data_IF_113540591692
#
_entry.id   IF_113540591692
#
_cell.length_a   1.000
_cell.length_b   1.000
_cell.length_c   1.000
_cell.angle_alpha   90.00
_cell.angle_beta   90.00
_cell.angle_gamma   90.00
#
_symmetry.space_group_name_H-M   'P 1'
#
loop_
_entity.id
_entity.type
_entity.pdbx_description
1 polymer ?
#
# COMPACT_ATOMS: atom_id res chain seq x y z
N UNK A 1 33.52 -4.84 7.72
CA UNK A 1 33.49 -4.91 9.15
C UNK A 1 31.56 -4.22 9.41
N UNK A 2 30.56 -5.01 9.30
CA UNK A 2 29.80 -3.67 9.78
C UNK A 2 29.44 -3.81 10.87
N UNK A 3 29.53 -2.42 11.51
CA UNK A 3 29.22 -2.07 13.23
C UNK A 3 27.81 -2.27 13.02
N UNK A 4 26.76 -2.82 13.35
CA UNK A 4 25.50 -3.00 14.22
C UNK A 4 25.07 -2.57 15.37
N UNK A 5 24.89 -1.22 15.47
CA UNK A 5 24.58 -0.72 16.29
C UNK A 5 23.88 -1.04 17.72
N UNK A 6 23.98 -1.24 18.85
CA UNK A 6 23.27 -1.83 19.95
C UNK A 6 21.69 -1.08 20.00
N UNK A 7 21.73 0.40 19.42
CA UNK A 7 20.46 0.60 18.81
C UNK A 7 19.53 -0.28 18.39
N UNK A 8 19.55 -0.68 17.21
CA UNK A 8 18.82 -1.29 16.89
C UNK A 8 18.38 -2.84 17.08
N UNK A 9 18.90 -3.38 18.25
CA UNK A 9 18.63 -4.61 18.87
C UNK A 9 17.86 -4.56 19.94
N UNK A 10 18.11 -3.13 20.42
CA UNK A 10 16.45 -2.98 21.53
C UNK A 10 15.92 -2.47 21.05
N UNK A 11 15.71 -1.89 20.12
CA UNK A 11 14.38 -1.60 19.34
C UNK A 11 13.55 -2.84 18.81
N UNK A 12 14.28 -3.86 18.52
CA UNK A 12 13.59 -5.51 17.81
C UNK A 12 13.37 -5.39 19.23
N UNK A 13 14.01 -6.08 20.36
CA UNK A 13 13.58 -6.28 21.52
C UNK A 13 12.06 -5.84 22.28
N UNK A 14 12.41 -4.59 22.40
CA UNK A 14 10.98 -3.97 22.84
C UNK A 14 10.15 -3.81 22.40
N UNK A 15 10.08 -4.57 20.84
CA UNK A 15 8.48 -4.56 19.52
C UNK A 15 8.43 -6.57 20.24
N UNK A 16 9.12 -6.92 20.38
CA UNK A 16 9.27 -8.53 20.63
C UNK A 16 8.26 -8.65 22.05
N UNK A 17 8.48 -7.53 22.92
CA UNK A 17 8.41 -7.89 24.66
C UNK A 17 6.77 -7.29 24.63
N UNK A 18 6.19 -6.32 23.20
CA UNK A 18 5.13 -5.68 23.54
C UNK A 18 4.52 -7.11 22.57
N UNK A 19 4.31 -7.70 22.18
CA UNK A 19 3.91 -8.86 21.66
C UNK A 19 3.64 -10.13 22.56
N UNK A 20 4.88 -10.00 23.35
CA UNK A 20 4.35 -11.48 24.85
C UNK A 20 3.37 -10.93 25.72
N UNK A 21 3.01 -9.38 25.70
CA UNK A 21 1.66 -9.47 26.59
C UNK A 21 -0.04 -9.47 26.28
N UNK A 22 -0.02 -10.00 24.34
CA UNK A 22 -1.12 -10.41 23.98
C UNK A 22 -1.41 -11.48 24.57
N UNK A 23 -1.05 -12.12 25.06
CA UNK A 23 -1.10 -14.14 25.16
C UNK A 23 -2.82 -14.31 26.48
N UNK A 24 -3.80 -13.23 26.66
CA UNK A 24 -4.66 -13.56 27.56
C UNK A 24 -6.27 -13.57 26.73
N UNK A 25 -6.23 -13.38 25.58
CA UNK A 25 -7.98 -13.00 25.30
C UNK A 25 -8.58 -14.14 24.16
N UNK A 26 -9.34 -14.88 24.53
CA UNK A 26 -10.16 -15.76 23.61
C UNK A 26 -10.83 -15.42 22.84
N UNK A 27 -10.37 -15.74 21.81
CA UNK A 27 -11.12 -15.67 20.46
C UNK A 27 -12.07 -16.42 19.79
N UNK A 28 -13.05 -15.64 19.51
CA UNK A 28 -14.21 -16.30 18.67
C UNK A 28 -13.37 -16.59 17.15
N UNK A 29 -13.41 -17.51 16.42
CA UNK A 29 -13.04 -17.87 15.57
C UNK A 29 -13.95 -18.02 14.23
N UNK A 30 -13.48 -16.63 13.39
CA UNK A 30 -14.56 -16.26 12.94
C UNK A 30 -14.47 -17.40 11.17
N UNK A 31 -15.29 -18.49 11.21
CA UNK A 31 -15.69 -19.69 10.36
C UNK A 31 -16.13 -18.93 8.83
N UNK A 32 -14.63 -18.58 7.84
CA UNK A 32 -15.17 -18.31 6.79
C UNK A 32 -16.00 -19.28 5.75
N UNK A 33 -17.25 -19.02 5.35
CA UNK A 33 -17.84 -19.98 4.95
C UNK A 33 -17.47 -19.79 3.09
N UNK A 34 -16.38 -20.51 2.55
CA UNK A 34 -16.15 -20.72 1.28
C UNK A 34 -16.90 -20.91 0.33
N UNK A 35 -17.41 -20.55 -0.98
CA UNK A 35 -19.09 -20.47 -1.65
C UNK A 35 -18.41 -20.20 -2.81
N UNK A 36 -17.39 -21.17 -3.63
CA UNK A 36 -17.31 -21.42 -5.42
C UNK A 36 -17.04 -20.42 -6.40
N UNK A 37 -15.93 -19.17 -5.95
CA UNK A 37 -15.21 -19.04 -6.56
C UNK A 37 -13.72 -18.95 -5.56
N UNK A 38 -12.59 -18.95 -6.21
CA UNK A 38 -11.48 -18.69 -5.93
C UNK A 38 -11.19 -17.15 -5.41
N UNK A 39 -11.21 -17.01 -3.70
CA UNK A 39 -11.18 -15.94 -3.32
C UNK A 39 -9.69 -14.92 -3.60
N UNK A 40 -10.22 -13.72 -3.98
CA UNK A 40 -9.00 -12.85 -4.08
C UNK A 40 -8.20 -12.41 -3.21
N UNK A 41 -6.75 -12.62 -2.96
CA UNK A 41 -5.84 -12.23 -1.93
C UNK A 41 -5.01 -11.42 -2.04
N UNK A 42 -4.19 -10.84 -1.25
CA UNK A 42 -3.34 -10.23 -0.84
C UNK A 42 -2.28 -10.43 -0.47
N UNK A 43 -0.60 -9.89 -0.98
CA UNK A 43 0.47 -10.78 -0.25
C UNK A 43 0.69 -10.43 1.40
N UNK A 44 0.78 -10.86 2.14
CA UNK A 44 0.81 -10.27 4.14
C UNK A 44 1.88 -9.78 3.87
N UNK A 45 2.88 -9.27 2.87
CA UNK A 45 3.96 -8.08 2.95
C UNK A 45 3.11 -6.48 3.27
N UNK A 46 1.79 -6.79 2.14
CA UNK A 46 1.13 -5.55 2.72
C UNK A 46 1.03 -5.15 3.64
N UNK A 47 0.09 -6.11 4.42
CA UNK A 47 -0.19 -5.88 5.69
C UNK A 47 0.96 -5.40 6.74
N UNK A 48 2.30 -6.05 6.60
CA UNK A 48 3.58 -5.88 7.22
C UNK A 48 3.76 -4.20 7.21
N UNK A 49 3.86 -4.02 5.91
CA UNK A 49 4.43 -2.50 5.29
C UNK A 49 3.62 -1.62 6.05
N UNK A 50 1.59 -1.82 6.00
CA UNK A 50 1.10 -1.35 6.83
C UNK A 50 0.76 -0.90 7.89
N UNK A 51 1.41 -2.37 8.41
CA UNK A 51 1.79 -2.37 10.22
C UNK A 51 2.98 -0.98 10.60
N UNK A 52 4.10 -1.41 9.77
CA UNK A 52 5.44 -0.41 10.18
C UNK A 52 5.32 1.16 10.19
N UNK A 53 3.89 1.53 8.83
CA UNK A 53 3.39 2.67 8.86
C UNK A 53 2.58 3.01 10.36
N UNK A 54 1.45 2.10 10.21
CA UNK A 54 0.89 2.36 11.98
C UNK A 54 1.42 2.44 13.18
N UNK A 55 2.65 2.18 13.12
CA UNK A 55 3.84 2.08 14.33
C UNK A 55 4.50 3.68 14.37
N UNK A 56 5.01 3.94 13.14
CA UNK A 56 5.30 5.55 12.82
C UNK A 56 4.42 6.60 13.44
N UNK A 57 2.75 5.95 12.93
CA UNK A 57 2.04 7.22 13.29
C UNK A 57 1.60 6.93 14.72
N UNK A 58 1.68 6.16 15.28
CA UNK A 58 1.44 5.89 16.59
C UNK A 58 -0.25 5.47 16.98
N UNK A 59 -0.46 4.82 15.97
CA UNK A 59 -1.64 4.11 16.04
C UNK A 59 -2.31 2.93 17.11
N UNK A 60 -3.44 3.01 17.73
CA UNK A 60 -4.11 2.28 18.71
C UNK A 60 -3.57 0.55 17.72
N UNK A 61 -2.69 0.36 17.14
CA UNK A 61 -2.70 -1.14 16.67
C UNK A 61 -3.18 -2.34 17.56
N UNK A 62 -2.86 -2.51 18.45
CA UNK A 62 -4.22 -3.36 19.44
C UNK A 62 -5.40 -3.52 19.08
N UNK A 63 -5.62 -2.68 18.71
CA UNK A 63 -7.70 -1.89 18.72
C UNK A 63 -8.20 -2.29 17.05
N UNK A 64 -6.86 -1.97 16.53
CA UNK A 64 -7.08 -1.98 15.09
C UNK A 64 -6.96 -3.59 14.83
N UNK A 65 -5.97 -4.06 15.52
CA UNK A 65 -6.20 -5.53 14.73
C UNK A 65 -7.32 -6.22 15.33
N UNK A 66 -7.56 -5.76 16.95
CA UNK A 66 -9.02 -6.63 17.01
C UNK A 66 -10.00 -6.58 16.32
N UNK A 67 -10.72 -5.49 15.83
CA UNK A 67 -11.82 -5.16 15.26
C UNK A 67 -11.72 -5.00 13.84
N UNK A 68 -10.47 -5.65 12.97
CA UNK A 68 -9.95 -6.15 11.67
C UNK A 68 -10.41 -7.62 12.18
N UNK A 69 -10.02 -8.39 13.21
CA UNK A 69 -9.66 -9.60 13.09
C UNK A 69 -8.34 -10.17 12.89
N UNK A 70 -7.79 -9.32 12.55
CA UNK A 70 -5.94 -10.02 12.25
C UNK A 70 -5.66 -10.21 13.50
N UNK A 71 -4.85 -11.65 13.33
CA UNK A 71 -4.32 -12.16 14.13
C UNK A 71 -2.68 -11.62 14.08
N UNK A 72 -2.11 -11.30 14.84
CA UNK A 72 -0.17 -10.94 15.17
C UNK A 72 0.22 -11.94 14.57
N UNK A 73 0.31 -13.04 14.68
CA UNK A 73 1.05 -13.82 13.96
C UNK A 73 1.24 -14.03 12.18
N UNK A 74 0.57 -13.44 11.47
CA UNK A 74 0.49 -12.98 10.25
C UNK A 74 1.42 -12.26 9.48
N UNK A 75 1.72 -11.32 10.96
CA UNK A 75 3.18 -10.44 10.48
C UNK A 75 4.77 -11.08 10.25
N UNK A 76 4.34 -12.70 11.10
CA UNK A 76 5.77 -13.47 10.80
C UNK A 76 5.81 -14.52 9.80
N UNK A 77 4.53 -14.65 9.17
CA UNK A 77 4.42 -15.70 8.14
C UNK A 77 5.15 -14.65 6.79
N UNK A 78 5.83 -15.37 5.78
CA UNK A 78 6.45 -14.56 4.41
C UNK A 78 5.65 -15.12 3.87
N UNK A 79 4.71 -16.12 3.96
CA UNK A 79 3.72 -17.02 2.43
C UNK A 79 2.71 -16.34 3.21
N UNK A 80 2.20 -15.08 4.27
CA UNK A 80 0.53 -15.11 4.55
C UNK A 80 -0.16 -14.50 3.56
N UNK A 81 -1.17 -14.85 3.02
CA UNK A 81 -2.17 -13.73 2.46
C UNK A 81 -3.50 -13.51 2.84
N UNK A 82 -3.85 -12.29 2.74
CA UNK A 82 -5.21 -12.01 3.38
C UNK A 82 -6.14 -11.34 2.08
N UNK A 83 -7.25 -11.70 2.74
CA UNK A 83 -8.40 -11.39 1.87
C UNK A 83 -8.88 -10.11 1.10
N UNK A 84 -8.74 -10.61 -0.35
CA UNK A 84 -8.27 -8.97 -0.38
C UNK A 84 -9.64 -7.79 0.03
N UNK A 85 -10.74 -8.25 0.12
CA UNK A 85 -12.05 -8.06 0.68
C UNK A 85 -11.55 -7.33 1.92
N UNK A 86 -11.06 -7.50 2.55
CA UNK A 86 -10.67 -7.43 4.21
C UNK A 86 -10.08 -6.31 4.06
N UNK A 87 -9.83 -5.31 3.23
CA UNK A 87 -9.68 -3.92 2.86
C UNK A 87 -10.73 -2.79 3.07
N UNK A 88 -11.78 -3.10 2.94
CA UNK A 88 -12.54 -2.39 3.05
C UNK A 88 -13.15 -2.23 5.26
N UNK A 89 -12.94 -3.13 5.48
CA UNK A 89 -13.32 -3.23 6.75
C UNK A 89 -11.64 -2.37 7.60
N UNK A 90 -10.70 -2.71 7.06
CA UNK A 90 -9.11 -2.45 7.33
C UNK A 90 -9.16 -1.06 7.28
N UNK A 91 -9.70 -0.25 6.21
CA UNK A 91 -9.09 1.07 6.54
C UNK A 91 -10.39 1.95 6.82
N UNK A 92 -11.64 0.97 6.58
CA UNK A 92 -13.09 1.82 7.89
C UNK A 92 -12.35 1.99 9.16
N UNK A 93 -11.67 0.84 9.85
CA UNK A 93 -11.31 0.86 11.20
C UNK A 93 -9.99 1.79 11.44
N UNK A 94 -9.26 1.98 10.39
CA UNK A 94 -8.10 3.06 10.47
C UNK A 94 -8.33 4.70 10.70
N UNK A 95 -9.44 4.90 9.87
CA UNK A 95 -9.78 6.04 9.97
C UNK A 95 -10.90 6.34 10.98
N UNK A 96 -11.41 5.18 11.60
CA UNK A 96 -12.43 5.51 13.05
C UNK A 96 -10.95 5.17 14.00
N UNK A 97 -10.29 4.64 14.35
CA UNK A 97 -9.37 4.42 15.42
C UNK A 97 -8.20 5.95 15.38
N UNK A 98 -8.13 6.67 14.11
CA UNK A 98 -7.41 7.21 13.86
C UNK A 98 -7.71 8.96 13.92
N UNK A 99 -9.27 8.96 13.93
CA UNK A 99 -9.94 10.29 13.52
C UNK A 99 -9.44 10.97 12.32
N UNK A 100 -8.80 10.42 11.66
CA UNK A 100 -7.68 10.98 10.37
C UNK A 100 -8.30 10.81 8.97
N UNK A 101 -9.03 11.49 8.29
CA UNK A 101 -9.69 11.56 7.31
C UNK A 101 -9.05 11.28 6.09
N UNK A 102 -7.91 11.42 6.10
CA UNK A 102 -6.91 11.58 4.93
C UNK A 102 -5.46 9.83 5.40
N UNK A 103 -6.09 9.21 6.34
CA UNK A 103 -5.48 7.87 6.59
C UNK A 103 -4.56 7.55 5.43
N UNK A 104 -5.40 7.08 4.59
CA UNK A 104 -5.23 6.47 3.54
C UNK A 104 -3.41 6.79 3.35
N UNK A 105 -3.61 8.41 2.73
CA UNK A 105 -2.31 8.98 2.38
C UNK A 105 -1.11 9.01 3.64
N UNK A 106 -1.57 8.77 4.50
CA UNK A 106 -0.70 8.87 5.77
C UNK A 106 -0.15 7.79 6.36
N UNK A 107 -0.49 6.75 5.96
CA UNK A 107 -0.44 5.29 6.26
C UNK A 107 0.71 5.49 4.42
N UNK A 108 0.36 5.39 3.40
CA UNK A 108 1.22 5.56 2.47
C UNK A 108 2.55 6.22 2.54
N UNK A 109 2.36 7.56 3.09
CA UNK A 109 3.47 7.87 3.41
C UNK A 109 4.85 7.97 4.26
N UNK A 110 4.31 7.05 5.55
CA UNK A 110 4.85 6.41 6.50
C UNK A 110 5.73 4.82 6.26
N UNK A 111 4.26 4.04 5.18
CA UNK A 111 5.09 2.82 4.85
C UNK A 111 6.44 2.98 4.15
N UNK A 112 7.39 1.49 4.59
CA UNK A 112 8.60 1.37 3.84
C UNK A 112 8.39 1.23 2.18
N UNK A 113 9.52 2.12 1.72
CA UNK A 113 9.63 1.66 0.34
C UNK A 113 9.74 0.29 0.33
N UNK A 114 9.14 -0.18 -1.08
CA UNK A 114 9.39 -1.94 -1.20
C UNK A 114 10.87 -2.37 -1.13
N UNK A 115 11.84 -2.29 -0.13
CA UNK A 115 13.13 -2.77 -0.01
C UNK A 115 13.23 -3.95 -0.14
N UNK A 116 13.72 -5.23 -0.81
CA UNK A 116 14.57 -6.29 -1.33
C UNK A 116 12.82 -7.44 -1.26
N UNK A 117 12.11 -6.54 -2.14
CA UNK A 117 10.74 -7.63 -2.91
C UNK A 117 11.00 -7.98 -3.83
N UNK A 118 10.74 -9.05 -4.80
CA UNK A 118 10.99 -9.27 -5.72
C UNK A 118 10.58 -8.18 -6.64
N UNK A 119 9.48 -7.49 -6.57
CA UNK A 119 9.23 -6.69 -7.69
C UNK A 119 10.21 -5.85 -7.99
N UNK A 120 10.87 -5.28 -7.18
CA UNK A 120 11.68 -3.84 -6.96
C UNK A 120 13.20 -4.76 -7.73
N UNK A 121 13.55 -6.21 -7.04
CA UNK A 121 14.48 -6.54 -8.01
C UNK A 121 14.41 -6.42 -9.53
N UNK A 122 13.29 -7.08 -9.91
CA UNK A 122 12.39 -7.09 -11.65
C UNK A 122 12.58 -5.49 -12.32
N UNK A 123 12.14 -4.63 -11.31
CA UNK A 123 12.16 -3.22 -12.02
C UNK A 123 13.99 -2.56 -12.00
N UNK A 124 14.85 -2.75 -11.10
CA UNK A 124 15.95 -2.59 -11.08
C UNK A 124 17.20 -3.37 -11.68
N UNK A 125 16.86 -4.60 -12.00
CA UNK A 125 17.22 -5.41 -13.28
C UNK A 125 17.22 -5.26 -15.10
N UNK A 126 16.18 -4.02 -14.87
CA UNK A 126 15.86 -3.64 -16.56
C UNK A 126 16.92 -2.66 -16.74
N UNK A 127 16.92 -2.45 -18.12
CA UNK A 127 18.18 -1.23 -18.41
C UNK A 127 17.27 0.64 -18.60
N UNK A 128 15.96 0.12 -18.37
CA UNK A 128 15.22 1.45 -18.50
C UNK A 128 14.19 2.18 -17.23
N UNK A 129 13.84 2.43 -17.40
CA UNK A 129 12.64 2.71 -16.44
C UNK A 129 11.54 1.92 -16.84
N UNK A 130 11.13 2.36 -18.27
CA UNK A 130 10.22 1.73 -19.04
C UNK A 130 9.98 0.72 -18.82
N UNK A 131 11.41 -0.68 -18.86
CA UNK A 131 11.69 -1.81 -18.80
C UNK A 131 11.00 -2.49 -17.76
N UNK A 132 11.37 -1.74 -16.84
CA UNK A 132 11.47 -2.12 -15.41
C UNK A 132 9.68 -2.01 -15.05
N UNK A 133 9.13 -0.85 -15.29
CA UNK A 133 7.72 -1.01 -15.06
C UNK A 133 7.14 -1.67 -15.88
N UNK A 134 6.68 -1.84 -17.55
CA UNK A 134 6.24 -3.45 -18.02
C UNK A 134 6.37 -4.61 -17.35
N UNK A 135 7.51 -4.93 -16.93
CA UNK A 135 7.71 -6.15 -16.26
C UNK A 135 7.58 -6.33 -15.08
N UNK A 136 7.00 -5.49 -14.40
CA UNK A 136 6.90 -5.22 -12.56
C UNK A 136 5.01 -5.59 -12.58
N UNK A 137 4.69 -4.58 -13.53
CA UNK A 137 3.61 -4.61 -13.69
C UNK A 137 3.33 -6.60 -14.64
N UNK A 138 3.43 -7.00 -15.17
CA UNK A 138 3.30 -8.54 -15.71
C UNK A 138 3.95 -9.31 -14.56
N UNK A 139 4.26 -8.78 -13.42
CA UNK A 139 4.26 -9.69 -12.31
C UNK A 139 3.77 -9.17 -11.32
N UNK A 140 2.42 -8.28 -10.72
CA UNK A 140 1.89 -7.53 -9.91
C UNK A 140 1.08 -8.62 -8.87
N UNK A 141 0.25 -9.39 -9.76
CA UNK A 141 0.51 -10.59 -9.08
C UNK A 141 0.77 -11.36 -8.06
N UNK A 142 2.18 -10.81 -7.62
CA UNK A 142 2.65 -11.57 -6.31
C UNK A 142 2.15 -10.93 -5.16
N UNK A 143 1.78 -9.26 -5.36
CA UNK A 143 1.76 -8.44 -4.47
C UNK A 143 -0.07 -8.54 -4.31
N UNK A 144 -1.01 -8.86 -5.11
CA UNK A 144 -2.31 -8.82 -5.16
C UNK A 144 -2.85 -10.10 -6.07
N UNK A 145 -4.04 -10.15 -5.94
CA UNK A 145 -4.56 -11.07 -6.99
C UNK A 145 -5.40 -10.52 -7.78
N UNK A 146 -6.12 -9.03 -7.09
CA UNK A 146 -7.05 -8.05 -7.26
C UNK A 146 -6.31 -6.95 -8.16
N UNK A 147 -5.55 -6.21 -7.51
CA UNK A 147 -4.78 -5.23 -7.82
C UNK A 147 -4.33 -5.25 -9.24
N UNK A 148 -4.79 -4.12 -10.09
CA UNK A 148 -4.66 -3.75 -11.26
C UNK A 148 -3.86 -2.87 -11.57
N UNK A 149 -2.52 -2.54 -12.17
CA UNK A 149 -2.14 -1.49 -12.56
C UNK A 149 -1.66 -1.51 -14.27
N UNK A 150 -2.04 -1.10 -14.66
CA UNK A 150 -1.83 -0.54 -16.39
C UNK A 150 -1.00 0.56 -17.18
N UNK A 151 -0.28 0.32 -17.88
CA UNK A 151 0.58 1.48 -18.44
C UNK A 151 0.38 1.63 -19.48
N UNK A 152 0.03 2.70 -19.85
CA UNK A 152 -0.90 3.56 -21.41
C UNK A 152 -0.13 5.47 -21.34
N UNK A 153 0.30 5.12 -22.93
CA UNK A 153 -0.01 6.51 -23.58
C UNK A 153 -0.92 7.22 -23.91
N UNK A 154 -1.20 8.53 -23.23
CA UNK A 154 -2.21 8.74 -23.44
C UNK A 154 -1.74 10.63 -23.94
N UNK A 155 -2.28 10.87 -25.17
CA UNK A 155 -1.89 12.27 -25.65
C UNK A 155 -0.76 12.64 -25.46
N UNK A 156 0.41 11.75 -25.44
CA UNK A 156 1.99 12.16 -25.47
C UNK A 156 2.04 12.31 -23.76
N UNK A 157 1.24 12.09 -22.83
CA UNK A 157 1.94 11.65 -21.46
C UNK A 157 1.98 10.04 -21.03
N UNK A 158 2.54 9.90 -20.53
CA UNK A 158 2.79 8.27 -19.44
C UNK A 158 2.31 8.60 -18.45
N UNK A 159 1.08 7.14 -18.64
CA UNK A 159 -0.34 7.01 -17.36
C UNK A 159 0.05 5.49 -16.79
N UNK A 160 -0.48 5.80 -15.68
CA UNK A 160 -0.48 4.34 -15.11
C UNK A 160 -2.25 4.64 -14.23
N UNK A 161 -2.68 3.52 -14.43
CA UNK A 161 -4.02 3.77 -14.22
C UNK A 161 -4.01 2.35 -13.20
N UNK A 162 -4.70 3.02 -11.62
CA UNK A 162 -4.98 2.20 -10.93
C UNK A 162 -6.01 1.10 -10.73
N UNK A 163 -6.74 0.09 -10.80
CA UNK A 163 -8.03 -0.41 -10.13
C UNK A 163 -7.64 -1.64 -9.35
N UNK A 164 -8.84 -2.70 -8.61
CA UNK A 164 -9.13 -3.62 -8.57
C UNK A 164 -10.02 -4.47 -9.22
N UNK A 165 -9.88 -5.31 -9.36
CA UNK A 165 -10.85 -6.53 -9.89
C UNK A 165 -11.71 -6.83 -8.90
N UNK A 166 -11.93 -6.25 -7.91
CA UNK A 166 -13.34 -6.64 -6.85
C UNK A 166 -13.55 -5.08 -6.83
N UNK A 167 -15.01 -5.05 -7.00
CA UNK A 167 -16.04 -4.28 -6.77
C UNK A 167 -16.50 -3.40 -5.84
N UNK A 168 -16.41 -4.42 -4.06
CA UNK A 168 -15.83 -3.98 -3.06
C UNK A 168 -15.09 -2.99 -2.74
N UNK A 169 -13.60 -3.02 -3.61
CA UNK A 169 -12.48 -2.30 -3.68
C UNK A 169 -12.22 -1.28 -4.57
N UNK A 170 -12.52 -1.62 -5.81
CA UNK A 170 -12.24 -0.92 -6.31
C UNK A 170 -11.99 0.79 -6.22
N UNK A 171 -13.37 1.29 -5.75
CA UNK A 171 -13.70 2.49 -5.41
C UNK A 171 -12.97 3.10 -4.11
N UNK A 172 -12.65 2.51 -3.08
CA UNK A 172 -12.67 2.52 -1.76
C UNK A 172 -11.51 3.21 -1.59
N UNK A 173 -11.34 4.44 -1.44
CA UNK A 173 -10.75 5.37 -1.82
C UNK A 173 -9.44 5.55 -0.77
N UNK A 174 -9.33 5.35 0.70
CA UNK A 174 -7.96 5.09 1.24
C UNK A 174 -7.48 4.24 0.33
N UNK A 175 -7.92 2.87 0.02
CA UNK A 175 -6.83 1.82 -0.70
C UNK A 175 -6.62 2.38 -2.18
N UNK A 176 -7.04 3.33 -3.10
CA UNK A 176 -6.96 3.77 -4.05
C UNK A 176 -5.62 4.86 -3.85
N UNK A 177 -6.28 5.96 -2.74
CA UNK A 177 -4.96 6.62 -1.85
C UNK A 177 -3.33 6.23 -1.85
N UNK A 178 -3.39 5.19 -1.26
CA UNK A 178 -2.58 4.29 -0.25
C UNK A 178 -1.66 3.87 -1.65
N UNK A 179 -2.43 2.97 -2.75
CA UNK A 179 -1.74 2.43 -3.56
C UNK A 179 -1.09 3.30 -4.41
N UNK A 180 -1.72 4.37 -5.29
CA UNK A 180 -1.07 5.37 -5.97
C UNK A 180 0.06 6.33 -5.39
N UNK A 181 -0.19 6.81 -4.12
CA UNK A 181 1.30 6.91 -3.44
C UNK A 181 2.34 6.09 -3.04
N UNK A 182 2.07 4.87 -2.84
CA UNK A 182 3.00 3.98 -2.47
C UNK A 182 3.78 3.51 -4.06
N UNK A 183 3.17 3.64 -4.77
CA UNK A 183 4.01 3.76 -6.49
C UNK A 183 4.94 4.73 -6.83
N UNK A 184 4.07 6.22 -6.64
CA UNK A 184 5.15 7.26 -6.68
C UNK A 184 6.53 7.22 -5.68
N UNK A 185 6.26 6.87 -4.40
CA UNK A 185 7.62 6.47 -3.33
C UNK A 185 7.80 5.54 -4.35
N UNK A 186 7.99 4.16 -4.61
CA UNK A 186 8.71 3.46 -5.33
C UNK A 186 9.42 4.03 -6.13
N UNK A 187 9.15 5.03 -7.31
CA UNK A 187 9.65 5.35 -8.28
C UNK A 187 10.64 6.37 -8.18
N UNK A 188 10.11 7.55 -7.13
CA UNK A 188 11.06 7.94 -6.90
C UNK A 188 12.41 7.54 -6.14
N UNK A 189 12.12 6.99 -5.29
CA UNK A 189 13.36 5.36 -4.78
C UNK A 189 13.99 5.22 -5.95
N UNK A 190 13.56 4.89 -6.75
CA UNK A 190 13.83 3.79 -8.12
C UNK A 190 14.86 4.94 -8.97
N UNK A 191 14.90 6.42 -8.56
CA UNK A 191 15.22 7.69 -10.00
C UNK A 191 15.61 7.88 -8.78
N UNK A 192 15.65 8.10 -7.94
CA UNK A 192 17.61 9.33 -6.73
C UNK A 192 15.99 10.30 -6.68
N UNK A 193 14.81 10.51 -6.99
CA UNK A 193 13.49 11.62 -6.10
C UNK A 193 13.55 12.49 -7.99
N UNK A 194 14.13 11.77 -8.95
CA UNK A 194 13.52 12.21 -10.44
C UNK A 194 12.52 11.93 -10.56
N UNK A 195 11.80 11.27 -10.18
CA UNK A 195 10.36 11.07 -10.59
C UNK A 195 9.51 12.30 -10.46
N UNK A 196 8.50 13.03 -11.37
CA UNK A 196 7.74 14.17 -11.16
C UNK A 196 6.05 13.66 -11.91
N UNK A 197 5.43 13.76 -11.10
CA UNK A 197 3.53 13.98 -11.38
C UNK A 197 3.53 14.92 -12.14
N UNK A 198 2.52 15.12 -13.19
CA UNK A 198 2.17 16.14 -14.06
C UNK A 198 0.56 16.46 -13.01
N UNK A 199 0.04 14.94 -12.91
CA UNK A 199 -1.42 15.42 -11.94
C UNK A 199 -1.93 13.47 -11.44
N UNK A 200 -2.82 13.85 -10.56
CA UNK A 200 -3.81 12.38 -10.25
C UNK A 200 -5.30 12.83 -10.58
N UNK A 201 -5.52 11.65 -10.69
CA UNK A 201 -7.22 11.34 -11.12
C UNK A 201 -7.52 10.12 -9.96
N UNK A 202 -8.80 10.70 -9.52
CA UNK A 202 -9.05 9.63 -8.50
C UNK A 202 -10.77 9.66 -8.77
N UNK A 203 -11.29 8.18 -8.89
CA UNK A 203 -12.60 8.28 -9.62
C UNK A 203 -13.71 8.56 -8.36
N UNK A 204 -12.89 8.64 -6.40
CA UNK A 204 -13.87 8.85 -5.47
C UNK A 204 -13.90 10.30 -5.24
N UNK A 205 -15.39 11.19 -4.46
CA UNK A 205 -15.27 12.59 -4.48
C UNK A 205 -14.15 13.35 -3.40
N UNK A 206 -13.58 14.12 -3.21
CA UNK A 206 -13.09 15.01 -2.23
C UNK A 206 -13.84 14.97 -1.34
N UNK A 207 -12.86 14.20 -0.13
CA UNK A 207 -13.65 14.26 1.53
C UNK A 207 -12.25 14.40 2.38
N UNK A 208 -12.47 15.15 3.34
CA UNK A 208 -11.44 15.74 3.70
C UNK A 208 -10.61 17.07 3.34
N UNK A 209 -9.15 17.69 3.05
CA UNK A 209 -8.50 18.30 2.96
C UNK A 209 -7.99 18.09 1.75
N UNK A 210 -8.19 19.03 0.47
CA UNK A 210 -7.73 19.13 -0.98
C UNK A 210 -5.66 19.14 -0.84
N UNK A 211 -5.51 20.33 0.24
CA UNK A 211 -4.23 20.72 0.32
C UNK A 211 -3.59 19.66 0.50
N UNK A 212 -3.84 18.76 1.68
CA UNK A 212 -3.04 17.67 2.02
C UNK A 212 -3.35 16.56 0.40
N UNK A 213 -3.79 16.48 -0.14
CA UNK A 213 -3.30 15.81 -1.35
C UNK A 213 -2.42 15.99 -2.37
N UNK A 214 -2.84 17.52 -2.31
CA UNK A 214 -1.20 18.27 -3.33
C UNK A 214 -0.14 18.32 -2.22
N UNK A 215 0.28 18.69 -1.03
CA UNK A 215 1.06 18.16 -0.20
C UNK A 215 2.07 17.24 -0.91
N UNK A 216 1.02 15.89 -0.63
CA UNK A 216 1.80 14.36 -0.82
C UNK A 216 2.34 14.25 -2.10
N UNK A 217 1.02 14.77 -2.99
CA UNK A 217 1.14 14.29 -4.54
C UNK A 217 2.52 14.86 -5.49
N UNK A 218 2.30 16.15 -4.90
CA UNK A 218 3.42 17.62 -5.19
C UNK A 218 2.67 18.17 -6.64
N UNK A 219 1.57 17.62 -7.02
CA UNK A 219 0.73 18.66 -7.95
C UNK A 219 -0.83 18.68 -8.12
N UNK A 220 -1.54 18.89 -8.87
CA UNK A 220 -2.63 18.94 -8.94
C UNK A 220 -3.33 17.59 -9.11
N UNK A 221 -4.46 17.44 -7.74
CA UNK A 221 -4.97 16.14 -7.75
C UNK A 221 -6.61 16.56 -8.04
N UNK A 222 -6.99 15.69 -9.05
CA UNK A 222 -8.30 15.98 -9.49
C UNK A 222 -9.46 14.32 -9.00
N UNK A 223 -10.67 15.14 -8.39
CA UNK A 223 -11.32 13.53 -7.88
C UNK A 223 -12.75 13.88 -8.74
N UNK A 224 -13.12 13.26 -8.46
CA UNK A 224 -14.57 12.85 -9.48
C UNK A 224 -14.22 12.37 -10.94
N UNK A 225 -13.04 11.70 -11.44
CA UNK A 225 -12.96 11.54 -12.34
C UNK A 225 -13.24 9.87 -12.77
N UNK A 226 -13.12 9.52 -14.47
CA UNK A 226 -13.51 8.18 -14.70
C UNK A 226 -12.55 6.98 -13.84
N UNK A 227 -11.38 7.11 -13.74
CA UNK A 227 -10.58 6.34 -13.20
C UNK A 227 -9.47 6.86 -11.89
N UNK A 228 -8.98 5.92 -11.15
CA UNK A 228 -7.71 6.40 -10.87
C UNK A 228 -6.24 6.21 -11.53
N UNK A 229 -6.04 7.51 -11.88
CA UNK A 229 -4.95 7.43 -12.96
C UNK A 229 -3.56 8.37 -11.96
N UNK A 230 -2.38 7.92 -12.48
CA UNK A 230 -1.07 9.04 -12.20
C UNK A 230 -0.80 9.36 -13.87
N UNK A 231 -0.05 10.69 -13.95
CA UNK A 231 0.12 11.00 -15.27
C UNK A 231 1.42 11.81 -15.10
N UNK A 232 2.41 11.79 -16.06
CA UNK A 232 3.94 11.73 -15.53
C UNK A 232 4.42 11.92 -16.97
N UNK A 233 5.79 13.00 -17.13
CA UNK A 233 6.50 12.47 -18.26
C UNK A 233 6.79 11.31 -18.96
N UNK A 234 6.59 11.49 -20.38
CA UNK A 234 7.29 10.20 -20.76
C UNK A 234 9.03 10.30 -20.74
N UNK A 235 9.75 11.15 -20.70
CA UNK A 235 10.92 11.28 -20.69
C UNK A 235 11.57 10.42 -20.22
N UNK A 236 10.90 10.45 -18.61
CA UNK A 236 11.26 8.99 -17.45
C UNK A 236 11.60 7.69 -17.84
N UNK A 237 10.67 7.20 -18.98
CA UNK A 237 10.57 5.98 -19.43
C UNK A 237 11.84 5.37 -20.16
N UNK A 238 12.83 6.45 -21.05
CA UNK A 238 14.14 5.79 -21.05
C UNK A 238 15.22 6.23 -20.64
#
# INVERSE_FOLDING_TARGET
MLVISVSMVNECLQSLLVLARFNSYPIKKIEFMSGGIAELRDSGVLLQLAYQAMLELELNIPLIFERCGVQPELLNDRNARTPHNAQVLFWQVLEDVSGDCNIGLHIAEKMPVYKGQVLQYLFLSSPTFGDGLTRSLNYQRLLSDAALATFEMINGEATIKVSSSSEKVKDLRHSSEAVAFGLVRFFNYVTDGRFNLNKVHFTHVLEGCAAEHVRIYGCDVLFGQADNRLFFSADILN
#
